data_IF_052872306649
#
_entry.id   IF_052872306649
#
_cell.length_a   1.000
_cell.length_b   1.000
_cell.length_c   1.000
_cell.angle_alpha   90.00
_cell.angle_beta   90.00
_cell.angle_gamma   90.00
#
_symmetry.space_group_name_H-M   'P 1'
#
loop_
_entity.id
_entity.type
_entity.pdbx_description
1 polymer ?
#
# COMPACT_ATOMS: atom_id res chain seq x y z
N UNK A 1 45.35 71.47 31.41
CA UNK A 1 45.83 70.08 30.76
C UNK A 1 44.35 69.46 30.03
N UNK A 2 44.75 68.94 28.93
CA UNK A 2 43.71 68.04 28.50
C UNK A 2 43.15 66.58 28.72
N UNK A 3 42.43 66.40 28.63
CA UNK A 3 41.51 65.02 29.27
C UNK A 3 42.09 63.64 28.86
N UNK A 4 43.11 62.73 29.39
CA UNK A 4 43.37 61.95 28.52
C UNK A 4 42.33 60.96 27.81
N UNK A 5 42.92 60.30 26.87
CA UNK A 5 42.02 59.77 25.98
C UNK A 5 40.89 58.44 27.01
N UNK A 6 40.44 57.54 26.44
CA UNK A 6 39.15 57.04 26.71
C UNK A 6 40.30 55.41 26.12
N UNK A 7 40.80 54.93 27.64
CA UNK A 7 41.52 53.08 27.78
C UNK A 7 40.66 52.23 25.75
N UNK A 8 41.52 51.63 25.41
CA UNK A 8 40.64 50.87 24.44
C UNK A 8 40.12 49.94 24.53
N UNK A 9 38.82 49.68 24.43
CA UNK A 9 38.13 48.48 24.56
C UNK A 9 38.71 47.16 24.66
N UNK A 10 38.98 46.21 25.17
CA UNK A 10 39.28 45.01 24.94
C UNK A 10 38.52 44.37 23.98
N UNK A 11 39.03 43.66 23.37
CA UNK A 11 38.32 42.60 22.10
C UNK A 11 37.33 41.66 23.09
N UNK A 12 36.06 41.75 22.73
CA UNK A 12 35.54 40.52 23.61
C UNK A 12 36.11 39.32 23.30
N UNK A 13 35.63 38.18 24.69
CA UNK A 13 36.31 37.47 24.34
C UNK A 13 35.77 36.51 23.92
N UNK A 14 35.99 35.38 23.21
CA UNK A 14 35.46 34.50 22.57
C UNK A 14 34.38 33.82 23.59
N UNK A 15 32.77 33.82 23.39
CA UNK A 15 31.95 32.86 24.34
C UNK A 15 32.69 31.96 24.11
N UNK A 16 32.09 31.12 25.45
CA UNK A 16 32.75 29.94 25.32
C UNK A 16 31.62 29.12 23.81
N UNK A 17 32.67 28.30 23.43
CA UNK A 17 32.29 27.05 22.71
C UNK A 17 30.59 26.60 22.97
N UNK A 18 29.48 26.76 22.36
CA UNK A 18 28.62 26.17 22.69
C UNK A 18 28.25 25.23 23.06
N UNK A 19 27.60 24.35 24.22
CA UNK A 19 27.56 22.71 24.35
C UNK A 19 27.69 21.80 23.72
N UNK A 20 27.98 20.94 23.90
CA UNK A 20 27.40 19.76 22.70
C UNK A 20 26.32 19.22 23.30
N UNK A 21 25.71 18.97 22.25
CA UNK A 21 24.33 18.09 22.48
C UNK A 21 24.36 17.14 21.15
N UNK A 22 24.33 15.42 21.74
CA UNK A 22 24.27 14.77 21.08
C UNK A 22 22.89 14.37 19.67
N UNK A 23 23.34 14.13 18.63
CA UNK A 23 22.53 13.97 17.65
C UNK A 23 21.62 13.10 17.87
N UNK A 24 20.26 13.53 17.49
CA UNK A 24 19.02 12.72 17.39
C UNK A 24 18.63 12.03 15.45
N UNK A 25 19.25 10.75 15.97
CA UNK A 25 19.05 9.96 14.76
C UNK A 25 17.51 10.02 13.74
N UNK A 26 17.51 9.80 12.93
CA UNK A 26 16.34 9.28 12.27
C UNK A 26 15.88 8.65 11.12
N UNK A 27 15.20 7.46 11.11
CA UNK A 27 15.38 6.19 10.59
C UNK A 27 14.90 6.86 9.01
N UNK A 28 15.45 5.78 7.82
CA UNK A 28 15.33 5.95 6.49
C UNK A 28 15.74 4.65 5.37
N UNK A 29 14.80 4.69 4.54
CA UNK A 29 14.67 3.51 3.70
C UNK A 29 14.77 3.83 2.26
N UNK A 30 16.24 3.38 1.39
CA UNK A 30 16.23 2.98 -0.07
C UNK A 30 15.15 2.83 -0.58
N UNK A 31 14.93 3.92 -1.67
CA UNK A 31 13.40 3.61 -2.36
C UNK A 31 14.25 3.40 -4.04
N UNK A 32 14.25 2.10 -4.47
CA UNK A 32 15.10 1.93 -6.43
C UNK A 32 14.07 2.45 -6.73
N UNK A 33 13.76 3.18 -8.05
CA UNK A 33 13.13 3.46 -8.96
C UNK A 33 13.92 3.46 -10.29
N UNK A 34 13.63 3.19 -11.55
CA UNK A 34 14.32 2.85 -12.59
C UNK A 34 15.64 3.42 -13.20
N UNK A 35 16.56 2.98 -12.24
CA UNK A 35 17.68 2.89 -11.41
C UNK A 35 18.23 3.95 -10.61
N UNK A 36 17.51 4.82 -10.21
CA UNK A 36 17.76 6.19 -9.17
C UNK A 36 17.65 5.20 -7.99
N UNK A 37 18.55 5.39 -6.68
CA UNK A 37 18.08 5.16 -5.20
C UNK A 37 17.89 6.49 -4.83
N UNK A 38 16.39 6.54 -3.83
CA UNK A 38 16.20 7.84 -3.18
C UNK A 38 16.01 7.36 -1.57
N UNK A 39 16.14 8.46 -0.86
CA UNK A 39 16.41 7.72 0.55
C UNK A 39 15.19 8.67 0.99
N UNK A 40 14.04 7.88 1.57
CA UNK A 40 12.97 8.16 2.49
C UNK A 40 13.06 7.96 3.79
N UNK A 41 12.54 9.31 4.44
CA UNK A 41 12.89 9.29 5.74
C UNK A 41 11.32 8.27 5.78
N UNK A 42 11.12 7.76 7.19
CA UNK A 42 10.03 6.95 8.06
C UNK A 42 9.60 7.96 8.80
N UNK A 43 8.41 7.62 9.16
CA UNK A 43 7.34 8.64 9.90
C UNK A 43 8.18 8.78 11.40
N UNK A 44 7.79 9.75 11.96
CA UNK A 44 7.78 9.97 13.50
C UNK A 44 8.20 8.85 14.10
N UNK A 45 6.56 8.07 14.58
CA UNK A 45 6.26 7.33 14.90
C UNK A 45 6.91 6.30 14.53
N UNK A 46 7.19 5.94 13.26
CA UNK A 46 7.53 4.44 13.00
C UNK A 46 9.77 4.37 13.29
N UNK A 47 10.19 5.75 12.82
CA UNK A 47 11.40 6.22 13.26
C UNK A 47 11.63 5.91 15.11
N UNK A 48 10.70 6.38 15.83
CA UNK A 48 10.78 6.32 17.56
C UNK A 48 11.01 4.96 17.69
N UNK A 49 9.81 3.97 17.30
CA UNK A 49 9.81 2.69 17.41
C UNK A 49 11.37 1.98 16.82
N UNK A 50 11.52 2.23 15.72
CA UNK A 50 13.01 1.99 15.31
C UNK A 50 13.99 1.84 16.05
N UNK A 51 14.02 3.38 16.40
CA UNK A 51 15.28 4.32 17.63
C UNK A 51 15.42 3.03 18.76
N UNK A 52 13.91 2.97 19.64
CA UNK A 52 13.85 2.64 20.79
C UNK A 52 13.91 0.73 20.46
N UNK A 53 13.95 -0.06 19.54
CA UNK A 53 14.05 -1.46 19.41
C UNK A 53 15.51 -1.15 19.32
N UNK A 54 16.15 -0.44 18.33
CA UNK A 54 17.67 -0.62 18.19
C UNK A 54 18.28 -0.37 19.54
N UNK A 55 17.62 0.43 20.24
CA UNK A 55 18.28 0.56 21.88
C UNK A 55 18.55 -0.61 22.49
N UNK A 56 17.55 -1.36 22.90
CA UNK A 56 16.99 -2.61 23.39
C UNK A 56 17.62 -3.76 22.89
N UNK A 57 17.87 -3.82 21.76
CA UNK A 57 18.09 -4.94 21.29
C UNK A 57 19.32 -5.17 20.77
N UNK A 58 20.60 -4.63 21.52
CA UNK A 58 21.80 -5.12 21.77
C UNK A 58 22.24 -6.89 21.62
N UNK A 59 21.03 -7.18 22.02
CA UNK A 59 21.39 -8.78 22.53
C UNK A 59 20.69 -9.41 21.96
N UNK A 60 19.37 -9.60 21.43
CA UNK A 60 18.26 -10.43 21.02
C UNK A 60 18.65 -10.85 19.19
N UNK A 61 18.75 -11.95 18.91
CA UNK A 61 18.60 -12.03 17.07
C UNK A 61 17.14 -11.66 16.34
N UNK A 62 17.00 -11.09 15.77
CA UNK A 62 16.10 -11.27 14.85
C UNK A 62 15.33 -9.80 15.22
N UNK A 63 15.49 -9.41 15.82
CA UNK A 63 14.48 -8.08 15.63
C UNK A 63 14.12 -7.59 15.10
N UNK A 64 12.39 -7.28 15.08
CA UNK A 64 11.50 -7.20 13.88
C UNK A 64 10.64 -6.24 14.17
N UNK A 65 10.78 -4.74 13.56
CA UNK A 65 9.26 -3.81 13.68
C UNK A 65 8.86 -3.70 12.67
N UNK A 66 7.60 -3.59 13.09
CA UNK A 66 6.44 -3.52 11.90
C UNK A 66 6.29 -1.43 11.40
N UNK A 67 6.27 -1.51 10.32
CA UNK A 67 6.28 0.02 9.86
C UNK A 67 5.00 0.57 8.83
N UNK A 68 5.08 1.52 8.85
CA UNK A 68 4.05 1.39 7.91
C UNK A 68 2.51 1.43 7.39
N UNK A 69 2.11 1.14 9.36
CA UNK A 69 1.00 0.56 9.52
C UNK A 69 1.05 -0.99 9.53
N UNK A 70 2.32 -1.55 9.70
CA UNK A 70 2.60 -2.68 9.83
C UNK A 70 2.58 -3.83 8.36
N UNK A 71 2.47 -2.83 7.07
CA UNK A 71 2.29 -3.44 5.96
C UNK A 71 3.63 -3.80 5.17
N UNK A 72 4.86 -2.61 6.28
CA UNK A 72 6.49 -3.40 5.98
C UNK A 72 7.08 -3.90 7.18
N UNK A 73 8.07 -4.84 7.36
CA UNK A 73 8.80 -5.15 8.55
C UNK A 73 10.44 -4.83 8.11
N UNK A 74 10.61 -4.54 8.89
CA UNK A 74 12.33 -3.56 9.30
C UNK A 74 13.14 -4.60 10.18
N UNK A 75 13.83 -5.63 9.24
CA UNK A 75 15.24 -6.55 10.10
C UNK A 75 15.54 -6.04 10.92
N UNK A 76 15.89 -5.48 11.59
CA UNK A 76 16.91 -4.20 12.23
C UNK A 76 18.74 -4.64 12.24
N UNK A 77 18.50 -5.87 12.41
CA UNK A 77 20.12 -6.53 12.27
C UNK A 77 20.63 -6.52 10.18
N UNK A 78 19.89 -6.98 9.72
CA UNK A 78 19.96 -7.17 8.59
C UNK A 78 20.03 -5.57 7.81
N UNK A 79 19.65 -4.74 8.19
CA UNK A 79 19.04 -2.95 7.53
C UNK A 79 18.02 -2.89 6.71
N UNK A 80 17.07 -4.23 6.81
CA UNK A 80 16.27 -4.59 5.12
C UNK A 80 14.93 -4.26 5.52
N UNK A 81 14.32 -3.82 4.95
CA UNK A 81 12.32 -3.44 5.01
C UNK A 81 12.09 -4.35 3.76
N UNK A 82 11.44 -5.14 4.35
CA UNK A 82 10.06 -6.38 3.36
C UNK A 82 8.95 -6.06 3.57
N UNK A 83 8.01 -6.10 2.18
CA UNK A 83 7.15 -5.99 2.01
C UNK A 83 6.30 -7.40 2.88
N UNK A 84 5.08 -7.40 3.97
CA UNK A 84 4.54 -8.13 4.24
C UNK A 84 3.34 -8.69 3.71
N UNK A 85 2.62 -8.28 3.12
CA UNK A 85 1.51 -8.57 2.39
C UNK A 85 1.68 -8.82 0.43
N UNK A 86 2.56 -8.44 0.14
CA UNK A 86 2.74 -8.40 -1.31
C UNK A 86 4.68 -8.54 -1.43
N UNK A 87 4.59 -9.16 -2.89
CA UNK A 87 6.18 -9.57 -3.19
C UNK A 87 6.87 -8.11 -4.08
N UNK A 88 7.61 -7.80 -3.00
CA UNK A 88 8.57 -6.84 -3.46
C UNK A 88 10.26 -7.08 -3.16
N UNK A 89 11.31 -6.52 -3.81
CA UNK A 89 12.31 -6.22 -3.41
C UNK A 89 12.87 -5.68 -1.96
N UNK A 90 13.74 -6.40 -1.43
CA UNK A 90 14.40 -6.01 0.36
C UNK A 90 14.73 -4.55 -0.28
N UNK A 91 13.95 -3.32 0.44
CA UNK A 91 14.59 -2.27 0.71
C UNK A 91 15.59 -2.00 1.71
N UNK A 92 17.00 -1.65 1.10
CA UNK A 92 17.87 -0.62 2.13
C UNK A 92 17.22 0.14 3.15
N UNK A 93 17.48 0.03 4.74
CA UNK A 93 16.97 0.48 5.89
C UNK A 93 18.46 1.13 6.58
N UNK A 94 18.14 2.47 7.20
CA UNK A 94 19.41 3.29 7.42
C UNK A 94 18.73 3.97 8.72
N UNK A 95 19.89 4.09 10.09
CA UNK A 95 19.43 5.00 10.70
C UNK A 95 20.90 6.19 10.61
N UNK A 96 20.19 7.16 10.00
CA UNK A 96 20.42 8.58 9.72
C UNK A 96 21.06 9.41 10.69
N UNK A 97 22.26 9.77 10.59
CA UNK A 97 22.58 11.22 11.61
C UNK A 97 22.93 12.32 10.96
N UNK A 98 23.65 12.01 9.98
CA UNK A 98 24.74 12.84 8.97
C UNK A 98 23.92 12.62 7.46
N UNK A 99 24.29 13.71 6.64
CA UNK A 99 23.81 14.24 5.25
C UNK A 99 24.86 14.87 4.56
N UNK A 100 25.42 14.37 3.22
CA UNK A 100 25.72 15.38 2.08
C UNK A 100 24.61 16.02 0.88
N UNK A 101 24.43 16.84 0.45
CA UNK A 101 23.98 17.50 -0.35
C UNK A 101 24.57 16.87 -1.94
N UNK A 102 23.75 16.00 -2.71
CA UNK A 102 23.74 15.53 -3.98
C UNK A 102 24.00 16.29 -5.08
N UNK A 103 24.32 16.41 -5.94
CA UNK A 103 24.84 16.91 -7.32
C UNK A 103 23.91 17.52 -8.12
N UNK A 104 23.03 16.45 -8.52
CA UNK A 104 21.81 16.81 -9.27
C UNK A 104 20.44 17.54 -8.72
N UNK A 105 20.00 17.55 -7.96
CA UNK A 105 18.94 17.04 -7.21
C UNK A 105 18.39 18.06 -5.90
N UNK A 106 19.61 18.94 -5.62
CA UNK A 106 19.74 19.14 -4.37
C UNK A 106 18.89 18.53 -3.13
N UNK A 107 19.15 17.05 -2.96
CA UNK A 107 18.07 16.48 -2.14
C UNK A 107 19.37 15.95 -0.92
N UNK A 108 19.31 15.83 0.26
CA UNK A 108 20.42 15.19 1.15
C UNK A 108 20.42 13.86 0.93
N UNK A 109 21.44 13.46 0.79
CA UNK A 109 21.92 11.48 0.86
C UNK A 109 22.47 11.14 2.61
N UNK A 110 21.71 10.47 2.75
CA UNK A 110 22.63 10.01 4.04
C UNK A 110 24.10 9.20 4.04
N UNK A 111 24.72 9.79 4.61
CA UNK A 111 26.40 8.86 4.84
C UNK A 111 25.89 7.47 5.18
N UNK A 112 26.94 6.37 5.58
CA UNK A 112 26.85 4.96 6.12
C UNK A 112 26.77 5.68 7.20
N UNK A 113 26.16 4.57 8.72
CA UNK A 113 26.44 4.57 9.60
C UNK A 113 27.38 4.29 10.72
N UNK A 114 28.42 3.54 10.03
CA UNK A 114 29.80 3.78 10.59
C UNK A 114 30.49 5.30 10.70
N UNK A 115 30.19 6.07 9.50
CA UNK A 115 30.57 6.82 8.83
C UNK A 115 29.79 7.81 9.35
N UNK A 116 29.08 8.10 9.67
CA UNK A 116 28.55 9.16 10.31
C UNK A 116 28.74 9.19 11.95
N UNK A 117 29.30 7.84 12.21
CA UNK A 117 29.66 7.52 13.60
C UNK A 117 30.85 8.75 13.73
N UNK A 118 32.21 7.84 12.94
CA UNK A 118 33.70 8.53 12.77
C UNK A 118 33.45 10.25 12.56
N UNK A 119 32.24 10.85 12.19
CA UNK A 119 31.42 12.14 11.80
C UNK A 119 31.52 13.02 12.82
N UNK A 120 30.20 12.09 13.65
CA UNK A 120 30.04 12.66 15.22
C UNK A 120 31.05 12.49 16.34
N UNK A 121 32.42 11.70 16.19
CA UNK A 121 33.10 11.97 16.90
C UNK A 121 33.98 12.62 16.86
N UNK A 122 34.44 13.49 15.96
CA UNK A 122 35.03 14.40 14.98
C UNK A 122 34.51 16.10 15.30
N UNK A 123 32.95 16.15 15.16
CA UNK A 123 32.44 16.74 15.77
C UNK A 123 32.37 17.55 17.15
N UNK A 124 32.15 16.36 18.08
CA UNK A 124 32.43 16.45 19.26
C UNK A 124 33.13 16.62 19.51
N UNK A 125 34.23 16.27 19.53
CA UNK A 125 35.99 16.78 19.66
C UNK A 125 36.11 18.59 19.20
N UNK A 126 35.67 18.91 17.79
CA UNK A 126 35.80 20.13 17.12
C UNK A 126 34.79 21.27 18.47
N UNK A 127 33.75 20.95 18.79
CA UNK A 127 33.13 21.59 19.28
C UNK A 127 33.22 22.00 21.05
N UNK A 128 33.81 20.57 21.78
CA UNK A 128 34.26 20.73 23.06
C UNK A 128 35.54 21.38 23.10
N UNK A 129 36.36 21.01 21.86
CA UNK A 129 37.87 21.60 21.94
C UNK A 129 38.40 22.81 21.75
N UNK A 130 37.85 23.21 20.93
CA UNK A 130 37.66 24.45 19.46
C UNK A 130 38.30 24.24 17.77
N UNK A 131 38.77 22.38 17.99
CA UNK A 131 39.55 22.12 17.09
C UNK A 131 39.22 22.27 15.80
N UNK A 132 38.45 23.06 15.17
CA UNK A 132 38.32 22.73 13.80
C UNK A 132 39.14 22.82 12.73
N UNK A 133 38.36 22.58 11.57
CA UNK A 133 39.24 22.45 10.05
C UNK A 133 39.75 21.06 10.07
N UNK A 134 40.10 19.75 11.02
CA UNK A 134 40.39 18.79 10.65
C UNK A 134 39.51 18.16 9.35
N UNK A 135 40.28 17.43 8.80
CA UNK A 135 40.44 16.36 7.39
C UNK A 135 39.73 14.97 8.04
N UNK A 136 38.60 15.03 7.73
CA UNK A 136 38.41 13.52 7.77
C UNK A 136 38.69 12.36 6.14
N UNK A 137 38.81 11.55 6.34
CA UNK A 137 38.56 11.07 5.33
C UNK A 137 37.62 9.73 5.09
N UNK A 138 36.98 9.83 4.17
CA UNK A 138 35.59 8.71 3.78
C UNK A 138 36.52 7.54 3.35
N UNK A 139 35.26 6.60 3.76
CA UNK A 139 36.22 5.14 2.82
C UNK A 139 36.16 5.26 1.22
N UNK A 140 35.55 6.07 0.42
CA UNK A 140 35.81 6.52 -0.89
C UNK A 140 37.19 7.60 -1.06
N UNK A 141 38.09 7.66 -0.07
CA UNK A 141 39.16 8.74 0.36
C UNK A 141 38.34 10.29 -0.39
N UNK A 142 37.31 10.39 -0.03
CA UNK A 142 36.63 11.95 -0.05
C UNK A 142 37.37 12.53 0.82
N UNK A 143 37.33 14.12 1.39
CA UNK A 143 37.68 14.83 2.04
C UNK A 143 36.74 15.41 2.81
N UNK A 144 36.34 15.48 4.33
CA UNK A 144 35.00 15.92 4.68
C UNK A 144 36.24 17.17 5.79
N UNK A 145 35.73 18.32 5.27
CA UNK A 145 36.24 19.62 6.26
C UNK A 145 35.16 20.17 7.48
N UNK A 146 35.54 19.98 8.71
CA UNK A 146 34.47 20.66 9.33
C UNK A 146 34.78 22.02 9.76
N UNK A 147 34.58 23.01 9.55
CA UNK A 147 34.72 24.38 9.51
C UNK A 147 34.06 25.24 11.00
N UNK A 148 33.14 25.20 10.94
CA UNK A 148 32.04 25.18 11.85
C UNK A 148 31.42 24.58 12.57
N UNK A 149 30.02 24.55 12.96
CA UNK A 149 28.66 24.12 13.00
C UNK A 149 27.46 23.80 12.02
N UNK A 150 27.48 25.11 11.06
CA UNK A 150 26.74 25.64 10.19
C UNK A 150 27.35 25.48 9.08
N UNK A 151 29.07 25.56 8.78
CA UNK A 151 29.73 25.08 7.91
C UNK A 151 30.63 24.07 7.86
N UNK A 152 30.38 22.78 7.34
CA UNK A 152 30.69 21.50 6.87
C UNK A 152 30.81 20.76 5.75
N UNK A 153 31.86 20.58 5.13
CA UNK A 153 32.19 20.62 3.09
C UNK A 153 32.49 19.39 3.28
N UNK A 154 32.18 18.56 2.11
CA UNK A 154 32.81 17.32 1.69
C UNK A 154 32.99 17.93 0.43
N UNK A 155 34.28 17.62 0.07
CA UNK A 155 35.43 17.07 -1.11
C UNK A 155 35.37 15.85 -2.13
N UNK A 156 35.01 15.75 -2.97
CA UNK A 156 35.19 14.65 -3.87
C UNK A 156 36.71 14.93 -4.55
N UNK A 157 37.74 13.47 -4.53
CA UNK A 157 38.33 13.21 -5.38
C UNK A 157 38.08 13.59 -6.71
N UNK A 158 39.15 14.82 -7.57
CA UNK A 158 39.40 14.46 -8.89
C UNK A 158 39.93 13.38 -9.09
N UNK A 159 38.89 12.74 -9.62
CA UNK A 159 39.48 11.74 -10.74
C UNK A 159 40.72 12.02 -11.63
N UNK A 160 41.78 11.52 -11.46
CA UNK A 160 43.24 12.00 -12.60
C UNK A 160 42.63 11.34 -13.59
N UNK A 161 42.02 12.26 -14.51
CA UNK A 161 41.93 11.84 -15.61
C UNK A 161 43.60 12.33 -16.14
N UNK A 162 44.38 11.62 -17.22
CA UNK A 162 45.78 11.43 -17.73
C UNK A 162 45.55 12.44 -19.04
N UNK A 163 44.04 13.36 -19.28
CA UNK A 163 44.23 13.81 -19.90
C UNK A 163 44.15 15.47 -19.85
N UNK A 164 45.36 16.02 -20.32
CA UNK A 164 45.74 17.41 -20.75
C UNK A 164 45.42 18.53 -20.59
N UNK A 165 43.57 18.63 -21.05
CA UNK A 165 42.99 19.48 -21.23
C UNK A 165 41.30 18.90 -20.63
N UNK A 166 41.24 19.70 -19.52
CA UNK A 166 40.36 20.16 -18.41
C UNK A 166 40.27 21.16 -17.93
N UNK A 167 39.13 22.12 -18.55
CA UNK A 167 38.93 23.32 -18.49
C UNK A 167 39.27 23.48 -16.70
N UNK A 168 39.06 24.73 -15.90
CA UNK A 168 39.32 24.78 -14.37
C UNK A 168 37.86 24.34 -14.00
N UNK A 169 36.69 24.20 -14.37
CA UNK A 169 35.25 24.18 -14.43
C UNK A 169 34.41 22.97 -13.92
N UNK A 170 35.78 22.04 -13.65
CA UNK A 170 35.25 20.82 -13.54
C UNK A 170 35.85 20.66 -12.30
N UNK A 171 36.71 21.40 -11.45
CA UNK A 171 36.98 20.88 -9.64
C UNK A 171 35.87 20.63 -9.18
N UNK A 172 34.94 19.03 -8.70
CA UNK A 172 34.29 19.23 -8.46
C UNK A 172 33.48 20.29 -6.74
N UNK A 173 32.36 20.59 -7.40
CA UNK A 173 32.38 22.29 -6.52
C UNK A 173 31.66 21.29 -5.19
N UNK A 174 32.64 22.18 -3.96
CA UNK A 174 31.95 21.54 -2.19
C UNK A 174 30.67 21.13 -2.07
N UNK A 175 30.74 20.02 -2.09
CA UNK A 175 29.55 19.86 -1.19
C UNK A 175 28.99 20.16 0.40
N UNK A 176 27.97 20.71 0.53
CA UNK A 176 27.07 20.77 1.95
C UNK A 176 27.01 19.66 2.94
N UNK A 177 27.71 19.52 3.96
CA UNK A 177 27.34 18.45 5.04
C UNK A 177 26.35 19.10 5.78
N UNK A 178 25.72 18.09 6.35
CA UNK A 178 24.73 18.46 7.42
C UNK A 178 24.11 17.56 8.40
N UNK A 179 24.30 18.17 9.88
CA UNK A 179 24.30 17.25 10.97
C UNK A 179 22.40 17.16 11.34
N UNK A 180 22.17 15.99 11.46
CA UNK A 180 20.56 16.15 11.96
C UNK A 180 19.50 15.79 10.98
N UNK A 181 18.27 15.61 11.18
CA UNK A 181 17.11 15.88 10.35
C UNK A 181 16.59 16.98 10.26
N UNK A 182 16.95 17.94 11.50
CA UNK A 182 15.94 19.66 11.40
C UNK A 182 17.07 20.42 10.95
N UNK A 183 18.08 19.85 10.15
CA UNK A 183 18.61 21.17 9.46
C UNK A 183 18.92 20.42 7.53
N UNK A 184 18.03 19.80 7.63
CA UNK A 184 17.93 19.11 6.27
C UNK A 184 16.23 19.92 5.53
N UNK A 185 16.49 20.19 4.64
CA UNK A 185 14.55 20.46 3.79
C UNK A 185 14.27 19.03 3.33
N UNK A 186 13.95 17.90 4.59
CA UNK A 186 13.12 17.21 4.24
C UNK A 186 11.29 17.14 4.64
N UNK A 187 10.81 16.71 4.21
CA UNK A 187 9.51 16.70 4.89
C UNK A 187 9.25 15.18 5.72
N UNK A 188 9.07 14.85 6.85
CA UNK A 188 8.62 13.53 7.83
C UNK A 188 7.29 13.34 7.87
N UNK A 189 6.71 12.34 7.62
CA UNK A 189 5.47 12.10 8.20
C UNK A 189 5.36 12.13 9.40
N UNK A 190 4.43 12.61 9.69
CA UNK A 190 4.13 12.02 11.47
C UNK A 190 3.97 10.14 11.84
N UNK A 191 3.11 9.91 10.83
CA UNK A 191 2.68 8.16 11.07
C UNK A 191 0.96 8.34 11.01
N UNK A 192 1.10 6.76 11.17
CA UNK A 192 -0.75 6.39 10.76
C UNK A 192 -1.07 5.97 11.79
N UNK A 193 -2.55 6.38 12.55
CA UNK A 193 -3.67 6.04 13.23
C UNK A 193 -3.18 4.35 13.64
N UNK A 194 -3.09 3.67 14.91
CA UNK A 194 -2.48 1.98 14.52
C UNK A 194 -4.36 1.33 14.38
N UNK A 195 -5.15 2.01 15.36
CA UNK A 195 -6.28 1.06 15.34
C UNK A 195 -7.00 1.80 13.54
N UNK A 196 -7.52 0.38 13.15
CA UNK A 196 -7.76 -0.06 12.09
C UNK A 196 -9.60 -0.54 12.10
N UNK A 197 -10.74 0.24 11.72
CA UNK A 197 -11.68 0.07 11.56
C UNK A 197 -12.19 -0.77 10.77
N UNK A 198 -11.53 -0.97 9.55
CA UNK A 198 -12.14 -1.93 8.15
C UNK A 198 -11.21 -2.20 7.33
N UNK A 199 -11.04 -3.03 6.79
CA UNK A 199 -9.98 -3.59 5.97
C UNK A 199 -11.23 -3.96 4.43
N UNK A 200 -10.10 -3.41 3.57
CA UNK A 200 -10.43 -3.50 2.18
C UNK A 200 -9.61 -4.09 1.45
N UNK A 201 -10.01 -5.57 0.94
CA UNK A 201 -9.41 -6.10 -0.43
C UNK A 201 -9.66 -5.15 -2.04
N UNK A 202 -8.14 -4.49 -2.59
CA UNK A 202 -8.55 -4.44 -3.62
C UNK A 202 -8.19 -5.29 -4.79
N UNK A 203 -9.08 -5.87 -5.84
CA UNK A 203 -8.94 -6.71 -6.75
C UNK A 203 -8.68 -5.95 -7.89
N UNK A 204 -7.33 -6.06 -8.64
CA UNK A 204 -6.86 -4.69 -9.98
C UNK A 204 -7.52 -5.86 -10.93
N UNK A 205 -8.21 -5.15 -12.18
CA UNK A 205 -8.31 -6.16 -13.51
C UNK A 205 -7.02 -6.17 -14.17
N UNK A 206 -6.89 -5.98 -16.06
CA UNK A 206 -6.21 -6.70 -16.54
C UNK A 206 -4.61 -6.03 -16.33
N UNK A 207 -4.01 -7.37 -16.18
CA UNK A 207 -1.99 -6.58 -16.35
C UNK A 207 -1.47 -6.28 -15.38
N UNK A 208 -0.42 -6.06 -15.19
CA UNK A 208 0.60 -5.74 -14.06
C UNK A 208 0.34 -4.49 -14.24
N UNK A 209 -0.17 -3.58 -14.88
CA UNK A 209 -0.37 -2.00 -14.75
C UNK A 209 -1.81 -2.13 -14.06
N UNK A 210 -2.65 -1.17 -13.46
CA UNK A 210 -3.48 -0.88 -12.87
C UNK A 210 -4.32 0.18 -13.36
N UNK A 211 -3.54 1.64 -14.12
CA UNK A 211 -4.09 2.63 -14.56
C UNK A 211 -3.18 2.82 -15.69
N UNK A 212 -3.80 3.57 -16.14
CA UNK A 212 -3.21 4.54 -17.52
C UNK A 212 -2.23 5.14 -17.54
N UNK A 213 -1.62 5.30 -16.16
CA UNK A 213 0.26 5.39 -15.93
C UNK A 213 0.73 4.32 -16.06
N UNK A 214 0.65 3.17 -15.92
CA UNK A 214 0.97 1.97 -15.81
C UNK A 214 1.38 1.51 -14.74
N UNK A 215 0.97 1.93 -13.29
CA UNK A 215 1.20 1.55 -12.04
C UNK A 215 0.90 0.47 -11.88
N UNK A 216 1.54 -0.16 -10.47
CA UNK A 216 1.17 -1.20 -9.83
C UNK A 216 0.39 -1.57 -9.31
N UNK A 217 -0.59 -2.46 -8.74
CA UNK A 217 -1.92 -2.10 -7.99
C UNK A 217 -1.51 -1.37 -7.04
N UNK A 218 -0.06 -1.87 -6.15
CA UNK A 218 0.53 -1.63 -4.75
C UNK A 218 0.50 0.41 -4.58
N UNK A 219 1.25 0.73 -5.90
CA UNK A 219 1.21 1.93 -6.36
C UNK A 219 -0.12 2.63 -5.91
N UNK A 220 -1.59 2.19 -6.71
CA UNK A 220 -2.69 2.49 -6.87
C UNK A 220 -2.95 2.53 -5.43
N UNK A 221 -3.07 1.35 -4.60
CA UNK A 221 -3.54 1.33 -3.13
C UNK A 221 -3.17 2.16 -2.29
N UNK A 222 -1.50 2.63 -2.64
CA UNK A 222 -1.15 3.57 -2.08
C UNK A 222 -1.55 5.25 -2.07
N UNK A 223 -2.48 4.92 -3.06
CA UNK A 223 -2.87 6.49 -3.23
C UNK A 223 -4.50 6.58 -2.46
N UNK A 224 -5.27 5.24 -2.71
CA UNK A 224 -6.29 5.07 -1.67
C UNK A 224 -5.87 5.48 -0.05
N UNK A 225 -4.96 4.77 0.40
CA UNK A 225 -4.49 5.04 1.51
C UNK A 225 -4.12 6.33 2.01
N UNK A 226 -3.36 6.94 0.97
CA UNK A 226 -2.99 8.55 1.44
C UNK A 226 -4.20 9.26 1.61
N UNK A 227 -5.24 9.09 0.28
CA UNK A 227 -6.63 9.93 0.16
C UNK A 227 -7.57 9.96 1.28
N UNK A 228 -7.44 8.29 1.78
CA UNK A 228 -8.62 8.40 2.96
C UNK A 228 -7.65 8.83 4.61
N UNK A 229 -6.73 8.59 4.65
CA UNK A 229 -5.68 9.31 6.12
C UNK A 229 -6.22 10.62 5.82
N UNK A 230 -5.96 11.62 4.34
CA UNK A 230 -6.17 12.97 4.68
C UNK A 230 -6.92 13.22 4.60
N UNK A 231 -8.91 12.53 4.12
CA UNK A 231 -9.77 12.42 4.95
C UNK A 231 -10.09 12.47 6.07
N UNK A 232 -9.67 11.47 6.61
CA UNK A 232 -9.71 10.80 8.17
C UNK A 232 -9.06 12.57 9.00
N UNK A 233 -8.01 12.88 8.66
CA UNK A 233 -6.99 14.15 9.19
C UNK A 233 -7.80 15.28 9.37
N UNK A 234 -8.59 15.82 7.69
CA UNK A 234 -9.40 16.68 7.62
C UNK A 234 -10.74 16.92 8.26
N UNK A 235 -11.65 15.60 8.14
CA UNK A 235 -12.89 15.74 8.98
C UNK A 235 -13.10 15.30 10.10
N UNK A 236 -12.75 14.65 10.56
CA UNK A 236 -12.62 13.65 11.70
C UNK A 236 -11.49 13.34 12.61
N UNK A 237 -10.37 14.61 12.43
CA UNK A 237 -9.24 14.55 13.17
C UNK A 237 -9.87 14.58 15.13
N UNK A 238 -10.61 15.21 15.49
CA UNK A 238 -10.63 15.29 16.75
C UNK A 238 -11.37 13.63 17.65
N UNK A 239 -12.06 13.04 16.68
CA UNK A 239 -12.15 11.74 17.26
C UNK A 239 -11.80 10.72 16.68
N UNK A 240 -10.09 10.85 15.68
CA UNK A 240 -9.04 9.90 15.69
C UNK A 240 -8.34 10.52 16.95
N UNK A 241 -8.12 11.61 17.34
CA UNK A 241 -7.20 11.99 18.61
C UNK A 241 -8.12 11.20 19.92
N UNK A 242 -9.37 11.19 20.13
CA UNK A 242 -10.63 10.50 20.83
C UNK A 242 -10.21 8.91 20.73
N UNK A 243 -9.87 8.39 20.01
CA UNK A 243 -10.14 7.53 19.35
C UNK A 243 -11.23 6.59 18.94
N UNK A 244 -11.51 7.32 18.93
CA UNK A 244 -13.33 6.87 18.51
C UNK A 244 -13.92 6.01 17.01
N UNK A 245 -12.20 6.90 15.96
CA UNK A 245 -12.46 6.18 14.65
C UNK A 245 -10.58 5.79 14.11
N UNK A 246 -11.22 4.39 14.04
CA UNK A 246 -9.57 3.86 12.84
C UNK A 246 -9.37 4.52 12.06
N UNK A 247 -7.95 3.78 11.19
CA UNK A 247 -8.23 4.13 9.48
C UNK A 247 -8.60 3.03 8.88
N UNK A 248 -8.76 2.77 7.47
CA UNK A 248 -9.43 1.93 6.56
C UNK A 248 -8.00 1.80 6.37
N UNK A 249 -7.92 0.41 6.07
CA UNK A 249 -6.61 -0.59 5.61
C UNK A 249 -7.11 -1.32 3.97
N UNK A 250 -6.50 -0.74 3.13
CA UNK A 250 -6.63 -1.29 1.67
C UNK A 250 -5.70 -2.17 1.72
N UNK A 251 -5.64 -3.52 0.83
CA UNK A 251 -4.38 -4.57 0.94
C UNK A 251 -5.02 -4.90 -0.55
N UNK A 252 -3.23 -4.68 -1.51
CA UNK A 252 -3.85 -5.07 -2.96
C UNK A 252 -3.84 -6.49 -2.77
N UNK A 253 -4.64 -6.81 -4.18
CA UNK A 253 -5.09 -8.47 -4.26
C UNK A 253 -3.88 -8.57 -5.76
N UNK A 254 -2.89 -9.03 -6.04
CA UNK A 254 -1.63 -9.59 -6.85
C UNK A 254 -2.60 -10.83 -7.22
N UNK A 255 -2.74 -11.36 -8.58
CA UNK A 255 -3.64 -12.56 -8.91
C UNK A 255 -2.30 -12.67 -10.47
N UNK A 256 -1.90 -11.38 -10.76
CA UNK A 256 -1.65 -11.99 -12.75
C UNK A 256 -0.37 -12.45 -12.53
N UNK A 257 0.71 -12.31 -11.42
CA UNK A 257 2.02 -12.87 -10.99
C UNK A 257 1.47 -14.41 -11.29
N UNK A 258 0.68 -15.06 -10.30
CA UNK A 258 0.60 -16.34 -10.26
C UNK A 258 0.16 -17.37 -11.31
N UNK A 259 -0.59 -16.44 -12.44
CA UNK A 259 -1.09 -16.82 -13.70
C UNK A 259 0.25 -16.88 -14.46
N UNK A 260 0.69 -16.10 -15.42
CA UNK A 260 2.10 -15.71 -16.10
C UNK A 260 3.05 -17.20 -15.67
N UNK A 261 3.30 -17.22 -14.28
CA UNK A 261 3.80 -18.54 -14.02
C UNK A 261 3.71 -20.00 -14.59
N UNK A 262 3.02 -19.99 -15.27
CA UNK A 262 2.24 -21.29 -15.79
C UNK A 262 3.02 -21.69 -17.22
N UNK A 263 3.70 -20.85 -17.39
CA UNK A 263 4.39 -21.22 -19.00
C UNK A 263 3.74 -20.68 -20.36
N UNK A 264 2.20 -20.06 -20.09
CA UNK A 264 1.70 -19.80 -21.39
C UNK A 264 2.14 -18.82 -21.75
N UNK A 265 3.16 -17.97 -21.31
CA UNK A 265 4.36 -16.45 -21.70
C UNK A 265 5.51 -16.70 -22.88
N UNK A 266 6.23 -18.58 -22.35
CA UNK A 266 6.85 -19.30 -23.61
C UNK A 266 6.03 -19.22 -24.70
N UNK A 267 5.13 -20.22 -24.31
CA UNK A 267 4.39 -20.74 -25.66
C UNK A 267 4.10 -19.01 -26.26
N UNK A 268 3.66 -18.08 -25.75
CA UNK A 268 3.14 -16.51 -26.62
C UNK A 268 4.47 -16.61 -27.49
N UNK A 269 5.84 -16.33 -26.57
CA UNK A 269 6.78 -15.53 -27.43
C UNK A 269 7.40 -16.39 -28.04
N UNK A 270 6.71 -17.52 -28.78
CA UNK A 270 7.03 -18.33 -29.86
C UNK A 270 6.13 -18.29 -30.78
N UNK A 271 4.98 -17.46 -30.95
CA UNK A 271 4.13 -17.25 -31.97
C UNK A 271 3.46 -15.70 -32.28
N UNK A 272 4.52 -15.33 -31.61
CA UNK A 272 3.99 -13.40 -31.70
C UNK A 272 5.44 -13.09 -32.42
N UNK A 273 5.50 -12.24 -33.33
CA UNK A 273 5.97 -11.85 -34.34
C UNK A 273 7.35 -11.43 -33.71
N UNK A 274 8.59 -11.43 -33.75
CA UNK A 274 9.72 -10.36 -33.50
C UNK A 274 9.91 -9.29 -34.07
N UNK A 275 8.98 -8.74 -34.68
CA UNK A 275 9.41 -7.72 -35.64
C UNK A 275 8.25 -6.24 -34.38
N UNK A 276 7.38 -7.00 -33.98
CA UNK A 276 6.49 -5.74 -33.77
C UNK A 276 7.02 -5.69 -31.66
N UNK A 277 7.67 -5.74 -30.88
CA UNK A 277 8.02 -5.27 -29.74
C UNK A 277 6.96 -5.07 -28.59
N UNK A 278 7.16 -3.71 -29.43
CA UNK A 278 5.82 -3.15 -28.24
C UNK A 278 4.28 -3.41 -28.29
N UNK A 279 4.13 -3.86 -28.92
CA UNK A 279 2.53 -4.65 -29.10
C UNK A 279 2.04 -6.11 -29.12
N UNK A 280 3.18 -6.86 -28.59
CA UNK A 280 3.51 -7.98 -28.42
C UNK A 280 3.47 -7.77 -26.31
N UNK A 281 4.37 -6.67 -26.16
CA UNK A 281 3.99 -6.48 -24.41
C UNK A 281 2.71 -6.06 -24.03
N UNK A 282 2.09 -5.07 -25.31
CA UNK A 282 0.90 -4.80 -24.99
C UNK A 282 0.02 -6.31 -24.96
N UNK A 283 0.15 -6.72 -25.89
CA UNK A 283 -0.92 -8.11 -26.37
C UNK A 283 -0.42 -9.02 -24.72
N UNK A 284 0.43 -8.97 -24.55
CA UNK A 284 1.01 -10.50 -23.23
C UNK A 284 0.46 -10.03 -22.09
N UNK A 285 0.61 -8.57 -21.81
CA UNK A 285 0.49 -8.08 -20.44
C UNK A 285 -1.12 -7.72 -20.34
N UNK A 286 -1.61 -7.86 -21.37
CA UNK A 286 -3.25 -6.73 -21.23
C UNK A 286 -3.83 -7.27 -22.12
N UNK A 287 -3.77 -7.85 -23.35
CA UNK A 287 -5.09 -8.48 -24.13
C UNK A 287 -5.57 -10.23 -23.84
N UNK A 288 -4.19 -11.21 -23.07
CA UNK A 288 -4.37 -12.52 -22.82
C UNK A 288 -5.40 -12.20 -21.71
N UNK A 289 -5.29 -11.61 -20.22
CA UNK A 289 -6.16 -11.92 -19.12
C UNK A 289 -7.32 -11.94 -19.57
N UNK A 290 -8.02 -10.82 -20.57
CA UNK A 290 -9.24 -10.98 -20.88
C UNK A 290 -9.50 -12.02 -22.09
N UNK A 291 -8.87 -12.81 -22.24
CA UNK A 291 -8.51 -14.21 -23.27
C UNK A 291 -8.72 -15.72 -22.39
N UNK A 292 -7.94 -15.37 -21.57
CA UNK A 292 -8.22 -16.43 -19.99
C UNK A 292 -9.34 -16.44 -19.41
N UNK A 293 -9.80 -15.18 -18.72
CA UNK A 293 -11.34 -15.01 -18.01
C UNK A 293 -12.32 -15.28 -19.14
N UNK A 294 -12.36 -15.49 -20.73
CA UNK A 294 -13.46 -15.91 -21.31
C UNK A 294 -13.37 -17.41 -21.65
N UNK A 295 -11.99 -18.20 -21.30
CA UNK A 295 -11.94 -19.67 -21.32
C UNK A 295 -12.41 -19.92 -20.50
N UNK A 296 -13.53 -21.01 -20.54
CA UNK A 296 -14.31 -21.85 -19.16
C UNK A 296 -12.95 -22.19 -18.25
N UNK A 297 -12.21 -22.81 -18.98
CA UNK A 297 -10.80 -23.70 -17.99
C UNK A 297 -9.84 -22.70 -17.02
N UNK A 298 -9.56 -21.55 -17.75
CA UNK A 298 -8.89 -20.47 -17.12
C UNK A 298 -9.44 -19.87 -15.63
N UNK A 299 -10.84 -19.45 -16.70
CA UNK A 299 -11.58 -18.36 -15.44
C UNK A 299 -11.68 -18.95 -14.03
N UNK A 300 -11.66 -20.52 -14.46
CA UNK A 300 -12.26 -20.59 -12.96
C UNK A 300 -10.43 -21.01 -12.07
N UNK A 301 -9.74 -21.13 -12.81
CA UNK A 301 -8.32 -21.16 -12.29
C UNK A 301 -8.17 -19.87 -11.77
N UNK A 302 -8.39 -18.58 -12.49
CA UNK A 302 -8.40 -17.57 -12.11
C UNK A 302 -8.88 -16.75 -10.62
N UNK A 303 -10.63 -17.36 -11.04
CA UNK A 303 -11.50 -17.38 -9.48
C UNK A 303 -10.42 -17.59 -8.42
N UNK A 304 -10.27 -18.94 -8.58
CA UNK A 304 -9.41 -19.81 -7.51
C UNK A 304 -8.28 -19.19 -6.64
N UNK A 305 -7.50 -18.44 -7.86
CA UNK A 305 -6.57 -17.96 -6.93
C UNK A 305 -7.01 -16.77 -6.32
N UNK A 306 -7.59 -15.56 -6.79
CA UNK A 306 -8.04 -14.44 -6.16
C UNK A 306 -8.46 -14.86 -4.76
N UNK A 307 -9.59 -15.71 -5.08
CA UNK A 307 -10.01 -16.88 -3.63
C UNK A 307 -9.32 -16.67 -2.60
N UNK A 308 -8.37 -17.37 -2.90
CA UNK A 308 -7.16 -17.69 -2.16
C UNK A 308 -6.33 -16.98 -1.68
N UNK A 309 -5.86 -16.33 -2.62
CA UNK A 309 -4.96 -15.32 -2.11
C UNK A 309 -5.34 -13.74 -1.92
N UNK A 310 -7.11 -13.24 -1.53
CA UNK A 310 -7.82 -13.09 -0.84
C UNK A 310 -7.97 -13.20 0.65
N UNK A 311 -8.38 -14.69 1.19
CA UNK A 311 -8.06 -15.72 1.87
C UNK A 311 -6.60 -15.71 2.86
N UNK A 312 -5.62 -15.84 1.91
CA UNK A 312 -4.02 -15.28 2.73
C UNK A 312 -3.88 -14.51 3.13
N UNK A 313 -4.24 -13.45 2.65
CA UNK A 313 -4.08 -11.97 2.75
C UNK A 313 -5.10 -11.69 4.43
N UNK A 314 -6.21 -12.56 4.39
CA UNK A 314 -7.03 -12.11 5.25
C UNK A 314 -6.50 -12.40 6.91
N UNK A 315 -5.91 -14.01 6.42
CA UNK A 315 -5.54 -14.92 7.62
C UNK A 315 -4.33 -14.17 8.44
N UNK A 316 -3.49 -13.55 7.48
CA UNK A 316 -2.27 -12.87 7.96
C UNK A 316 -2.59 -11.53 8.41
N UNK A 317 -3.39 -11.14 7.99
CA UNK A 317 -3.56 -9.63 8.60
C UNK A 317 -4.62 -9.64 9.81
N UNK A 318 -5.46 -10.91 9.89
CA UNK A 318 -5.65 -11.04 11.32
C UNK A 318 -4.73 -11.78 12.52
N UNK A 319 -3.70 -12.68 12.03
CA UNK A 319 -2.32 -12.80 12.99
C UNK A 319 -1.52 -12.00 13.23
N UNK A 320 -1.52 -10.63 12.72
CA UNK A 320 -1.08 -9.39 13.16
C UNK A 320 -1.97 -8.60 13.32
N UNK A 321 -3.18 -8.62 13.50
CA UNK A 321 -4.03 -7.62 14.06
C UNK A 321 -5.04 -8.64 15.20
N UNK A 322 -4.64 -9.04 15.83
CA UNK A 322 -5.37 -10.05 16.81
C UNK A 322 -6.34 -9.23 17.72
N UNK A 323 -6.73 -7.94 17.12
CA UNK A 323 -7.22 -7.06 18.38
C UNK A 323 -8.42 -6.72 17.37
N UNK A 324 -8.01 -6.75 15.66
CA UNK A 324 -9.06 -6.28 14.78
C UNK A 324 -10.73 -7.19 14.60
N UNK A 325 -11.82 -5.95 15.08
CA UNK A 325 -12.92 -6.44 14.89
C UNK A 325 -13.89 -5.23 13.96
N UNK A 326 -13.18 -4.84 12.81
CA UNK A 326 -13.51 -4.20 12.27
C UNK A 326 -14.79 -5.35 10.73
N UNK A 327 -15.26 -4.04 9.74
CA UNK A 327 -15.54 -4.57 8.82
C UNK A 327 -14.69 -4.30 7.92
N UNK A 328 -15.20 -5.54 6.75
CA UNK A 328 -14.48 -6.29 5.75
C UNK A 328 -15.03 -6.18 4.62
N UNK A 329 -14.48 -5.33 3.55
CA UNK A 329 -14.98 -4.97 1.90
C UNK A 329 -14.05 -5.59 1.07
N UNK A 330 -14.36 -5.44 -0.38
CA UNK A 330 -13.89 -6.19 -1.57
C UNK A 330 -14.10 -4.92 -2.55
N UNK A 331 -13.33 -4.57 -3.22
CA UNK A 331 -13.04 -3.52 -4.25
C UNK A 331 -12.79 -4.24 -5.71
N UNK A 332 -13.51 -4.43 -6.86
CA UNK A 332 -13.13 -4.68 -7.88
C UNK A 332 -12.82 -3.54 -9.01
N UNK A 333 -11.57 -3.10 -9.57
CA UNK A 333 -11.76 -2.44 -11.06
C UNK A 333 -11.45 -3.18 -12.12
N UNK A 334 -12.22 -2.45 -13.20
CA UNK A 334 -12.45 -3.65 -14.49
C UNK A 334 -12.42 -4.90 -14.60
N UNK A 335 -11.71 -5.77 -14.70
CA UNK A 335 -11.70 -7.30 -14.95
C UNK A 335 -12.00 -7.68 -13.10
N UNK A 336 -11.14 -6.83 -12.75
CA UNK A 336 -11.18 -7.22 -11.13
C UNK A 336 -12.76 -7.15 -10.06
N UNK A 337 -13.48 -6.51 -11.09
CA UNK A 337 -15.11 -6.09 -11.11
C UNK A 337 -15.89 -7.56 -11.39
N UNK A 338 -15.58 -8.09 -12.70
CA UNK A 338 -15.98 -9.36 -13.18
C UNK A 338 -15.94 -10.46 -11.99
N UNK A 339 -14.52 -10.94 -11.70
CA UNK A 339 -13.78 -11.76 -11.33
C UNK A 339 -14.64 -11.74 -9.86
N UNK A 340 -14.70 -11.05 -9.20
CA UNK A 340 -15.75 -10.52 -7.81
C UNK A 340 -16.91 -11.00 -8.13
N UNK A 341 -17.63 -10.30 -9.21
CA UNK A 341 -19.30 -10.64 -9.18
C UNK A 341 -19.18 -11.67 -9.42
N UNK A 342 -18.58 -12.73 -9.91
CA UNK A 342 -18.36 -14.53 -10.14
C UNK A 342 -17.97 -15.22 -8.95
N UNK A 343 -17.25 -14.40 -8.28
CA UNK A 343 -16.76 -15.04 -6.96
C UNK A 343 -18.43 -14.93 -6.08
N UNK A 344 -18.05 -13.92 -5.78
CA UNK A 344 -19.86 -13.08 -5.17
C UNK A 344 -21.22 -14.24 -5.34
N UNK A 345 -21.59 -14.18 -6.78
CA UNK A 345 -22.89 -14.77 -7.07
C UNK A 345 -22.52 -16.37 -7.69
N UNK A 346 -21.50 -16.99 -7.33
CA UNK A 346 -21.50 -18.21 -6.85
C UNK A 346 -20.87 -18.91 -5.89
N UNK A 347 -21.11 -18.30 -4.65
CA UNK A 347 -20.02 -18.46 -3.56
C UNK A 347 -21.86 -19.62 -2.92
N UNK A 348 -21.20 -21.16 -2.61
CA UNK A 348 -21.93 -22.06 -1.77
C UNK A 348 -22.07 -21.61 -0.58
N UNK A 349 -23.49 -22.07 -0.09
CA UNK A 349 -23.70 -22.16 1.57
C UNK A 349 -22.61 -22.78 2.26
N UNK A 350 -22.77 -22.76 2.90
CA UNK A 350 -21.61 -23.60 3.95
C UNK A 350 -22.65 -24.76 4.20
N UNK A 351 -21.67 -26.25 4.06
CA UNK A 351 -22.69 -27.60 4.54
C UNK A 351 -23.64 -27.39 6.06
N UNK A 352 -23.10 -26.64 7.12
CA UNK A 352 -23.13 -26.67 8.08
C UNK A 352 -24.13 -25.67 8.50
N UNK A 353 -24.49 -24.23 7.08
CA UNK A 353 -25.63 -23.82 7.76
C UNK A 353 -26.73 -24.47 6.40
N UNK A 354 -26.37 -25.49 6.11
CA UNK A 354 -27.20 -26.37 4.93
C UNK A 354 -27.96 -27.75 6.03
N UNK A 355 -26.88 -28.19 7.03
CA UNK A 355 -27.38 -29.15 7.81
C UNK A 355 -28.25 -28.25 9.21
N UNK A 356 -28.34 -26.78 9.33
CA UNK A 356 -28.88 -26.66 10.57
C UNK A 356 -30.43 -26.19 9.54
N UNK A 357 -29.89 -25.92 8.31
CA UNK A 357 -31.55 -25.59 7.63
C UNK A 357 -32.15 -27.08 7.25
N UNK A 358 -30.95 -28.22 7.20
CA UNK A 358 -31.49 -29.69 6.80
C UNK A 358 -32.15 -30.37 7.89
N UNK A 359 -31.97 -30.23 9.08
CA UNK A 359 -33.26 -30.92 10.04
C UNK A 359 -34.35 -30.15 9.78
N UNK A 360 -34.61 -29.13 9.34
CA UNK A 360 -35.97 -28.50 9.48
C UNK A 360 -36.34 -29.31 7.24
N UNK A 361 -35.79 -29.35 6.70
CA UNK A 361 -35.35 -29.89 5.04
C UNK A 361 -35.00 -30.96 4.38
N UNK A 362 -35.51 -32.17 5.35
CA UNK A 362 -35.27 -33.52 4.40
C UNK A 362 -37.08 -33.89 4.91
N UNK A 363 -38.19 -33.02 3.66
CA UNK A 363 -38.52 -33.72 2.94
C UNK A 363 -39.24 -33.07 1.95
N UNK A 364 -39.08 -32.76 0.32
CA UNK A 364 -40.03 -32.15 -0.83
C UNK A 364 -39.35 -31.08 -1.04
N UNK A 365 -38.54 -30.55 -1.29
CA UNK A 365 -38.07 -29.02 -2.33
C UNK A 365 -38.18 -28.84 -3.37
N UNK A 366 -39.13 -29.91 -4.22
CA UNK A 366 -39.14 -29.53 -5.99
C UNK A 366 -41.03 -29.05 -5.41
N UNK A 367 -41.64 -29.05 -4.85
CA UNK A 367 -42.91 -28.56 -4.78
C UNK A 367 -43.09 -27.48 -3.90
N UNK A 368 -42.41 -27.45 -2.40
CA UNK A 368 -43.01 -26.62 -1.58
C UNK A 368 -43.06 -24.61 -2.11
N UNK A 369 -41.66 -24.22 -3.17
CA UNK A 369 -41.68 -23.16 -3.61
C UNK A 369 -43.09 -23.31 -4.86
N UNK A 370 -43.74 -23.77 -5.38
CA UNK A 370 -44.77 -24.03 -6.28
C UNK A 370 -46.07 -24.29 -5.11
N UNK A 371 -46.03 -24.93 -4.21
CA UNK A 371 -47.44 -24.52 -3.44
C UNK A 371 -47.44 -23.17 -2.78
N UNK A 372 -46.44 -22.62 -2.12
CA UNK A 372 -46.48 -21.24 -2.02
C UNK A 372 -46.47 -20.07 -3.27
N UNK A 373 -46.55 -20.43 -4.42
CA UNK A 373 -47.18 -19.37 -5.12
C UNK A 373 -48.92 -20.30 -5.37
N UNK A 374 -48.92 -21.32 -5.63
CA UNK A 374 -50.35 -21.82 -5.63
C UNK A 374 -51.54 -21.02 -4.14
N UNK A 375 -50.63 -20.91 -2.96
CA UNK A 375 -51.33 -20.47 -1.62
C UNK A 375 -51.27 -18.30 -2.05
N UNK A 376 -50.71 -17.95 -2.41
CA UNK A 376 -50.64 -16.47 -3.55
C UNK A 376 -51.41 -16.78 -4.27
N UNK A 377 -51.51 -17.44 -5.24
CA UNK A 377 -52.50 -17.08 -5.79
C UNK A 377 -54.43 -17.74 -5.70
N UNK A 378 -54.38 -18.75 -4.75
CA UNK A 378 -55.46 -18.70 -3.82
C UNK A 378 -55.46 -17.54 -3.13
N UNK A 379 -54.85 -17.01 -2.25
CA UNK A 379 -55.38 -15.49 -1.44
C UNK A 379 -55.96 -14.52 -2.17
N UNK A 380 -55.22 -14.51 -3.55
CA UNK A 380 -55.60 -13.30 -4.43
C UNK A 380 -57.00 -13.84 -5.56
N UNK A 381 -57.68 -15.07 -5.09
CA UNK A 381 -58.78 -14.93 -6.00
C UNK A 381 -58.32 -15.99 -7.76
N UNK A 382 -56.97 -15.93 -7.40
CA UNK A 382 -56.99 -16.87 -8.72
C UNK A 382 -56.49 -18.11 -9.13
N UNK A 383 -56.73 -18.60 -8.36
CA UNK A 383 -57.02 -20.20 -8.30
C UNK A 383 -57.08 -20.88 -9.90
N UNK A 384 -57.52 -20.20 -10.65
CA UNK A 384 -57.71 -20.46 -12.03
C UNK A 384 -56.64 -21.19 -12.84
N UNK A 385 -55.36 -20.11 -12.41
CA UNK A 385 -54.28 -19.72 -13.08
C UNK A 385 -53.28 -21.10 -12.29
N UNK A 386 -53.81 -21.85 -11.42
CA UNK A 386 -52.41 -22.80 -10.72
C UNK A 386 -51.84 -24.03 -11.43
N UNK A 387 -52.53 -23.84 -12.31
CA UNK A 387 -52.12 -24.83 -13.80
C UNK A 387 -50.87 -24.38 -14.45
N UNK A 388 -51.27 -23.32 -14.71
CA UNK A 388 -50.34 -21.85 -15.58
C UNK A 388 -48.77 -21.49 -15.25
N UNK A 389 -49.38 -21.40 -13.50
CA UNK A 389 -47.97 -21.47 -13.23
C UNK A 389 -47.28 -22.43 -12.71
N UNK A 390 -48.09 -23.43 -12.53
CA UNK A 390 -47.09 -25.00 -11.79
C UNK A 390 -46.65 -25.74 -13.48
N UNK A 391 -47.34 -25.62 -14.29
CA UNK A 391 -46.69 -25.61 -15.43
C UNK A 391 -44.90 -24.93 -16.49
N UNK A 392 -45.20 -23.32 -15.99
CA UNK A 392 -44.19 -23.05 -16.18
C UNK A 392 -43.39 -22.81 -14.69
N UNK A 393 -43.47 -24.30 -14.21
CA UNK A 393 -42.31 -24.17 -12.59
C UNK A 393 -41.86 -23.00 -12.58
N UNK A 394 -43.23 -21.96 -12.00
CA UNK A 394 -42.68 -20.56 -11.47
C UNK A 394 -42.78 -20.79 -9.68
N UNK A 395 -41.36 -21.03 -9.19
CA UNK A 395 -41.91 -21.13 -7.95
C UNK A 395 -41.81 -19.15 -7.51
N UNK A 396 -41.84 -18.96 -6.31
CA UNK A 396 -42.20 -17.58 -5.58
C UNK A 396 -40.94 -16.79 -5.83
N UNK A 397 -39.75 -16.97 -5.82
CA UNK A 397 -38.63 -15.89 -6.52
C UNK A 397 -39.10 -15.31 -7.85
N UNK A 398 -39.33 -16.37 -8.53
CA UNK A 398 -39.34 -16.10 -10.38
C UNK A 398 -41.05 -15.21 -10.31
N UNK A 399 -41.86 -15.84 -9.53
CA UNK A 399 -43.40 -14.86 -9.28
C UNK A 399 -42.60 -13.43 -9.21
N UNK A 400 -41.59 -12.80 -8.29
CA UNK A 400 -40.96 -11.52 -7.70
C UNK A 400 -40.51 -10.83 -8.77
N UNK A 401 -39.80 -11.47 -9.63
CA UNK A 401 -39.35 -11.12 -10.56
C UNK A 401 -40.08 -10.82 -12.01
N UNK A 402 -41.07 -11.10 -11.74
CA UNK A 402 -42.31 -11.40 -13.03
C UNK A 402 -42.77 -9.97 -13.74
N UNK A 403 -42.77 -9.70 -14.63
CA UNK A 403 -43.40 -8.46 -15.37
C UNK A 403 -44.49 -8.94 -15.58
N UNK A 404 -45.09 -7.57 -16.28
CA UNK A 404 -46.32 -7.41 -16.92
C UNK A 404 -46.50 -8.09 -18.30
N UNK A 405 -45.10 -8.08 -19.07
CA UNK A 405 -44.72 -8.89 -20.17
C UNK A 405 -44.68 -10.55 -20.02
N UNK A 406 -44.07 -10.77 -19.26
CA UNK A 406 -43.79 -12.77 -19.15
C UNK A 406 -45.62 -12.97 -18.48
N UNK A 407 -46.08 -12.02 -17.68
CA UNK A 407 -47.73 -12.94 -17.56
C UNK A 407 -48.41 -13.27 -18.58
N UNK A 408 -48.05 -12.09 -19.69
CA UNK A 408 -49.40 -11.65 -21.21
C UNK A 408 -48.77 -12.52 -21.87
N UNK A 409 -47.22 -13.12 -21.81
CA UNK A 409 -46.63 -14.67 -22.79
C UNK A 409 -47.70 -15.67 -22.08
N UNK A 410 -47.60 -15.74 -20.93
CA UNK A 410 -48.30 -17.08 -19.70
C UNK A 410 -49.90 -17.05 -20.32
N UNK A 411 -50.70 -15.99 -20.84
CA UNK A 411 -51.82 -16.23 -21.36
C UNK A 411 -52.44 -15.56 -19.97
N UNK A 412 -52.01 -14.83 -18.81
CA UNK A 412 -53.07 -14.38 -18.16
C UNK A 412 -53.68 -13.26 -18.63
N UNK A 413 -54.60 -13.05 -18.44
CA UNK A 413 -55.86 -11.62 -18.60
C UNK A 413 -55.08 -10.60 -18.28
N UNK A 414 -55.58 -9.07 -18.03
CA UNK A 414 -55.18 -7.78 -17.86
C UNK A 414 -55.34 -7.63 -16.55
N UNK A 415 -56.52 -8.47 -15.77
CA UNK A 415 -57.08 -7.82 -14.73
C UNK A 415 -56.35 -9.07 -13.53
N UNK A 416 -56.44 -10.51 -13.63
CA UNK A 416 -55.35 -11.12 -13.00
C UNK A 416 -53.77 -10.69 -12.52
N UNK A 417 -53.23 -10.19 -14.11
CA UNK A 417 -52.12 -9.90 -13.99
C UNK A 417 -52.25 -8.42 -13.02
N UNK A 418 -52.68 -7.64 -13.02
CA UNK A 418 -52.98 -6.46 -12.81
C UNK A 418 -52.86 -6.90 -10.63
N UNK A 419 -53.73 -7.71 -10.34
CA UNK A 419 -53.82 -7.92 -9.15
C UNK A 419 -52.26 -8.92 -8.73
N UNK A 420 -51.78 -10.01 -9.28
CA UNK A 420 -50.42 -10.23 -9.31
C UNK A 420 -49.56 -9.37 -9.00
N UNK A 421 -49.18 -8.41 -10.09
CA UNK A 421 -48.49 -7.47 -9.95
C UNK A 421 -48.61 -6.11 -8.88
N UNK A 422 -49.87 -5.60 -8.50
CA UNK A 422 -49.77 -5.07 -7.17
C UNK A 422 -49.66 -5.47 -6.30
N UNK A 423 -49.70 -7.05 -5.73
CA UNK A 423 -49.10 -8.11 -4.55
C UNK A 423 -47.52 -8.04 -4.64
N UNK A 424 -46.76 -8.07 -5.75
CA UNK A 424 -45.47 -8.19 -6.01
C UNK A 424 -45.55 -6.59 -5.29
N UNK A 425 -45.40 -5.64 -5.55
CA UNK A 425 -45.18 -4.67 -5.67
C UNK A 425 -45.07 -4.32 -4.03
N UNK A 426 -46.29 -4.58 -3.96
CA UNK A 426 -46.65 -4.66 -2.08
C UNK A 426 -46.06 -5.15 -0.89
N UNK A 427 -45.34 -6.63 -1.44
CA UNK A 427 -44.70 -6.86 -0.42
C UNK A 427 -43.09 -6.91 -1.05
N UNK A 428 -42.83 -5.87 -1.97
CA UNK A 428 -41.65 -6.01 -2.06
C UNK A 428 -41.33 -4.44 -1.36
N UNK A 429 -42.13 -3.36 -1.00
CA UNK A 429 -42.21 -2.37 -0.19
C UNK A 429 -42.05 -2.44 1.05
N UNK A 430 -42.23 -3.51 1.76
CA UNK A 430 -42.28 -4.19 2.75
C UNK A 430 -41.09 -4.47 3.52
N UNK A 431 -39.91 -4.94 2.64
CA UNK A 431 -38.80 -5.28 3.21
C UNK A 431 -37.42 -3.92 3.35
#
# INVERSE_FOLDING_TARGET
PPRPPPAAAEPPEPEPGGRYEAVVPHWFYCKVTETRERWVPFSVQDSERLEAAHGAGKEQDGVVVPTSGGRYDVHLRARQRVAVYWEEEAAQVRRCTWFYKGDKDNKFIPYSEAFSEELEEAYMIAVTLGEWKKKLESPNREVIILHNPKLMVHYHPVASSDDWVSTPTEQGRPRTVKRGVENIAVEIPHGEPQQIDHLVFVVHGIGPACDIRFRSIVQCVNDFRNVSLSMLQAHFKKAQEQQQVGRVEFLPVNWHSSLHSTGVDVDLERITLPSINRLRHFINDTILDVFFYNSSTYCQTIVDTVASEMNRLHRLFLQRNPEFTGGVSIAGHSLGSLILFDLLTNQKADPEEEEHCAQGSRTTSGMGGIEEVKEILKKLELSEYCDVFEKEKMDRQALFLCTEKNLKEMGIPLGPRMKILHYISRKTEMK
#
